data_IF_742532602973
#
_entry.id   IF_742532602973
#
_cell.length_a   1.000
_cell.length_b   1.000
_cell.length_c   1.000
_cell.angle_alpha   90.00
_cell.angle_beta   90.00
_cell.angle_gamma   90.00
#
_symmetry.space_group_name_H-M   'P 1'
#
loop_
_entity.id
_entity.type
_entity.pdbx_description
1 polymer ?
#
# COMPACT_ATOMS: atom_id res chain seq x y z
N UNK A 1 27.91 -4.20 -22.34
CA UNK A 1 26.70 -5.10 -21.37
C UNK A 1 25.86 -3.90 -20.66
N UNK A 2 24.96 -3.64 -21.16
CA UNK A 2 24.17 -3.09 -20.57
C UNK A 2 23.64 -3.24 -19.20
N UNK A 3 23.83 -2.64 -17.94
CA UNK A 3 23.91 -3.50 -16.86
C UNK A 3 21.86 -3.07 -16.60
N UNK A 4 20.77 -3.99 -16.73
CA UNK A 4 19.55 -3.86 -16.49
C UNK A 4 19.45 -4.07 -14.76
N UNK A 5 19.21 -2.92 -14.41
CA UNK A 5 19.01 -3.17 -12.71
C UNK A 5 17.86 -3.65 -12.93
N UNK A 6 17.46 -4.87 -11.88
CA UNK A 6 16.46 -5.53 -11.65
C UNK A 6 15.50 -4.88 -10.55
N UNK A 7 14.34 -4.23 -11.60
CA UNK A 7 13.42 -3.57 -10.44
C UNK A 7 12.55 -5.11 -9.56
N UNK A 8 12.59 -4.84 -8.95
CA UNK A 8 11.81 -5.97 -8.11
C UNK A 8 10.14 -5.52 -7.64
N UNK A 9 9.39 -5.58 -8.71
CA UNK A 9 8.15 -5.60 -8.15
C UNK A 9 7.38 -6.53 -7.78
N UNK A 10 7.38 -6.59 -6.49
CA UNK A 10 6.26 -7.61 -5.65
C UNK A 10 4.86 -6.78 -6.10
N UNK A 11 4.02 -7.71 -6.19
CA UNK A 11 2.57 -7.15 -5.56
C UNK A 11 2.40 -7.06 -4.66
N UNK A 12 2.15 -5.54 -3.94
CA UNK A 12 1.64 -5.25 -2.80
C UNK A 12 0.07 -4.87 -2.58
N UNK A 13 -0.70 -5.86 -1.61
CA UNK A 13 -1.72 -5.22 -1.39
C UNK A 13 -1.97 -3.86 -0.29
N UNK A 14 -2.96 -3.04 -0.50
CA UNK A 14 -2.71 -2.04 0.31
C UNK A 14 -3.50 -1.77 1.81
N UNK A 15 -3.47 -1.70 2.69
CA UNK A 15 -4.42 -1.51 3.81
C UNK A 15 -5.04 -0.22 4.06
N UNK A 16 -6.34 -0.13 3.66
CA UNK A 16 -6.98 1.19 3.10
C UNK A 16 -7.92 1.80 4.75
N UNK A 17 -7.80 1.00 6.19
CA UNK A 17 -7.93 1.06 7.56
C UNK A 17 -6.27 2.07 7.84
N UNK A 18 -4.94 1.68 6.69
CA UNK A 18 -3.92 2.62 7.43
C UNK A 18 -4.01 3.99 6.20
N UNK A 19 -4.66 3.93 5.37
CA UNK A 19 -4.45 5.39 4.86
C UNK A 19 -5.13 6.01 4.97
N UNK A 20 -4.25 7.66 4.37
CA UNK A 20 -4.57 8.97 4.47
C UNK A 20 -6.16 9.69 4.15
N UNK A 21 -6.68 10.38 4.42
CA UNK A 21 -8.20 10.70 4.31
C UNK A 21 -7.89 11.37 2.52
N UNK A 22 -6.23 11.90 2.23
CA UNK A 22 -6.21 12.55 1.17
C UNK A 22 -5.97 11.43 -0.29
N UNK A 23 -6.02 10.14 0.40
CA UNK A 23 -5.49 8.85 -0.51
C UNK A 23 -6.96 8.57 -1.30
N UNK A 24 -6.77 8.33 -2.79
CA UNK A 24 -7.86 7.06 -3.37
C UNK A 24 -6.94 5.63 -3.49
N UNK A 25 -7.73 4.57 -3.31
CA UNK A 25 -7.33 3.41 -3.32
C UNK A 25 -7.84 2.53 -4.89
N UNK A 26 -7.30 2.37 -5.16
CA UNK A 26 -7.92 1.26 -6.62
C UNK A 26 -8.44 0.00 -5.85
N UNK A 27 -9.55 -0.39 -6.52
CA UNK A 27 -10.58 -1.63 -6.27
C UNK A 27 -9.95 -2.35 -5.37
N UNK A 28 -8.77 -3.04 -6.04
CA UNK A 28 -7.89 -3.90 -6.10
C UNK A 28 -6.52 -3.41 -5.09
N UNK A 29 -6.42 -2.33 -4.57
CA UNK A 29 -5.66 -1.90 -3.57
C UNK A 29 -4.13 -2.23 -3.71
N UNK A 30 -3.96 -1.74 -5.03
CA UNK A 30 -2.69 -1.68 -5.52
C UNK A 30 -2.46 -0.18 -5.96
N UNK A 31 -2.92 0.68 -6.68
CA UNK A 31 -3.27 2.22 -6.84
C UNK A 31 -3.39 2.90 -6.12
N UNK A 32 -2.44 4.12 -5.85
CA UNK A 32 -2.93 5.02 -4.80
C UNK A 32 -3.03 6.18 -6.29
N UNK A 33 -4.24 7.12 -5.95
CA UNK A 33 -4.18 8.02 -6.55
C UNK A 33 -4.14 9.58 -5.28
N UNK A 34 -3.81 10.28 -5.81
CA UNK A 34 -4.17 12.46 -4.47
C UNK A 34 -5.11 12.75 -4.82
N UNK A 35 -6.39 13.17 -4.00
CA UNK A 35 -7.12 14.32 -3.80
C UNK A 35 -6.45 15.55 -3.24
N UNK A 36 -6.96 16.83 -3.62
CA UNK A 36 -7.23 18.18 -2.82
C UNK A 36 -7.73 18.13 -1.57
N UNK A 37 -8.86 17.26 -1.49
CA UNK A 37 -9.87 17.35 -0.33
C UNK A 37 -9.75 16.20 0.54
N UNK A 38 -9.28 16.13 1.83
CA UNK A 38 -9.47 14.97 2.76
C UNK A 38 -11.56 14.35 2.64
N UNK A 39 -11.05 12.59 2.42
CA UNK A 39 -12.28 11.91 2.34
C UNK A 39 -12.97 11.98 3.88
N UNK A 40 -14.51 11.75 3.71
CA UNK A 40 -15.29 11.71 4.68
C UNK A 40 -14.91 10.22 4.82
N UNK A 41 -14.02 9.36 5.43
CA UNK A 41 -13.52 8.14 6.14
C UNK A 41 -14.22 8.04 7.50
N UNK A 42 -14.11 6.90 8.14
CA UNK A 42 -14.48 6.17 9.49
C UNK A 42 -12.98 6.95 10.41
N UNK A 43 -12.68 6.85 11.44
CA UNK A 43 -11.55 7.63 12.05
C UNK A 43 -11.32 6.35 12.81
N UNK A 44 -10.35 5.68 11.89
CA UNK A 44 -9.65 4.12 11.79
C UNK A 44 -8.01 4.71 13.17
N UNK A 45 -7.87 3.64 14.23
CA UNK A 45 -6.94 3.94 15.10
C UNK A 45 -5.72 3.89 14.06
N UNK A 46 -5.85 2.76 13.25
CA UNK A 46 -4.36 2.33 12.72
C UNK A 46 -4.15 3.36 11.67
N UNK A 47 -4.60 4.51 11.77
CA UNK A 47 -4.45 5.36 10.79
C UNK A 47 -3.45 6.10 10.20
N UNK A 48 -2.39 6.14 9.05
CA UNK A 48 -1.51 7.29 9.37
C UNK A 48 -0.99 8.14 8.63
N UNK A 49 -0.77 9.19 8.40
CA UNK A 49 -0.56 10.53 8.12
C UNK A 49 -0.17 10.77 7.07
N UNK A 50 -0.76 10.86 5.80
CA UNK A 50 0.41 11.50 4.86
C UNK A 50 0.40 9.59 3.54
N UNK A 51 0.12 8.86 4.12
CA UNK A 51 0.73 7.67 3.48
C UNK A 51 -0.09 6.54 3.42
N UNK A 52 0.27 5.30 3.31
CA UNK A 52 -0.54 3.72 3.51
C UNK A 52 0.45 2.96 3.24
N UNK A 53 0.27 1.71 4.09
CA UNK A 53 0.65 0.94 4.61
C UNK A 53 0.60 -0.56 3.47
N UNK A 54 1.36 -1.52 3.17
CA UNK A 54 0.93 -2.76 2.87
C UNK A 54 0.57 -3.36 3.30
N UNK A 55 -0.62 -4.12 3.54
CA UNK A 55 -0.99 -5.60 4.17
C UNK A 55 -0.06 -6.42 4.01
N UNK A 56 1.00 -7.17 4.99
CA UNK A 56 1.50 -8.29 4.40
C UNK A 56 0.85 -9.40 4.71
N UNK A 57 0.51 -10.10 3.58
CA UNK A 57 0.41 -11.80 3.96
C UNK A 57 1.20 -12.09 4.45
N UNK A 58 1.12 -12.46 5.90
CA UNK A 58 2.42 -13.24 6.77
C UNK A 58 3.11 -14.27 6.61
N UNK A 59 1.97 -14.99 5.83
CA UNK A 59 2.09 -16.06 5.68
C UNK A 59 3.07 -16.63 4.23
N UNK A 60 3.40 -15.78 3.39
CA UNK A 60 3.97 -15.74 2.29
C UNK A 60 5.57 -15.55 2.36
N UNK A 61 5.79 -14.53 2.96
CA UNK A 61 7.12 -14.61 3.32
C UNK A 61 8.21 -15.34 4.02
N UNK A 62 7.27 -16.07 5.07
CA UNK A 62 8.41 -17.08 5.88
C UNK A 62 8.80 -18.46 5.12
N UNK A 63 8.25 -18.43 3.58
CA UNK A 63 8.03 -19.48 2.54
C UNK A 63 9.38 -19.47 1.80
N UNK A 64 9.74 -18.29 1.59
CA UNK A 64 10.96 -17.94 0.90
C UNK A 64 12.72 -17.59 1.11
N UNK A 65 12.60 -17.87 2.19
CA UNK A 65 13.85 -18.20 3.21
C UNK A 65 14.73 -19.23 3.68
N UNK A 66 14.17 -20.67 3.34
CA UNK A 66 14.73 -21.77 3.15
C UNK A 66 15.25 -22.27 2.17
#
# INVERSE_FOLDING_TARGET
MVKFNYLSLAPVILDPNTADTGLILSRYLTIIGHRDKALQLPDNPERVYGCVLGSEDLEKRRKNNR
#
